data_IF_619660062765
#
_entry.id   IF_619660062765
#
_cell.length_a   1.000
_cell.length_b   1.000
_cell.length_c   1.000
_cell.angle_alpha   90.00
_cell.angle_beta   90.00
_cell.angle_gamma   90.00
#
_symmetry.space_group_name_H-M   'P 1'
#
loop_
_entity.id
_entity.type
_entity.pdbx_description
1 polymer ?
#
# COMPACT_ATOMS: atom_id res chain seq x y z
N UNK A 1 -17.60 11.24 11.53
CA UNK A 1 -18.39 11.43 12.64
C UNK A 1 -18.02 12.86 13.36
N UNK A 2 -18.54 12.43 14.94
CA UNK A 2 -18.80 13.74 15.50
C UNK A 2 -18.05 13.38 17.02
N UNK A 3 -17.07 12.44 17.15
CA UNK A 3 -16.53 11.75 18.22
C UNK A 3 -15.40 10.84 17.85
N UNK A 4 -14.33 12.22 18.21
CA UNK A 4 -13.25 11.77 17.73
C UNK A 4 -12.66 11.03 18.60
N UNK A 5 -11.25 10.00 18.05
CA UNK A 5 -10.87 8.95 18.43
C UNK A 5 -9.53 8.99 17.82
N UNK A 6 -8.68 9.00 19.28
CA UNK A 6 -7.12 9.44 19.16
C UNK A 6 -6.32 8.19 18.00
N UNK A 7 -7.02 7.43 18.14
CA UNK A 7 -6.17 6.40 17.98
C UNK A 7 -6.03 6.31 16.08
N UNK A 8 -7.02 6.60 15.42
CA UNK A 8 -7.40 7.04 14.37
C UNK A 8 -6.78 8.24 13.78
N UNK A 9 -6.08 9.20 14.08
CA UNK A 9 -5.80 9.95 13.42
C UNK A 9 -4.56 9.43 12.58
N UNK A 10 -3.68 9.78 11.68
CA UNK A 10 -2.95 9.93 10.78
C UNK A 10 -1.55 10.82 11.05
N UNK A 11 -0.73 10.32 10.46
CA UNK A 11 0.14 9.40 10.08
C UNK A 11 -0.06 8.15 10.29
N UNK A 12 -0.40 7.21 10.37
CA UNK A 12 0.09 5.41 11.00
C UNK A 12 1.83 4.94 11.30
N UNK A 13 2.04 3.48 10.55
CA UNK A 13 3.21 3.50 11.17
C UNK A 13 4.28 3.37 9.75
N UNK A 14 3.96 3.53 8.80
CA UNK A 14 4.33 3.50 7.67
C UNK A 14 3.54 4.87 6.81
N UNK A 15 2.46 4.74 6.49
CA UNK A 15 1.48 5.40 5.54
C UNK A 15 0.80 6.41 5.85
N UNK A 16 0.74 7.50 5.35
CA UNK A 16 -0.64 8.24 5.31
C UNK A 16 -1.18 8.17 3.67
N UNK A 17 -2.83 8.26 4.53
CA UNK A 17 -3.75 7.36 3.50
C UNK A 17 -5.09 8.84 3.22
N UNK A 18 -4.77 9.48 1.99
CA UNK A 18 -5.64 10.18 1.67
C UNK A 18 -7.03 9.42 0.50
N UNK A 19 -7.81 8.82 1.18
CA UNK A 19 -8.80 8.26 -0.09
C UNK A 19 -10.14 7.22 0.87
N UNK A 20 -10.06 6.44 0.35
CA UNK A 20 -11.00 5.19 0.87
C UNK A 20 -11.05 4.16 0.34
N UNK A 21 -10.59 2.47 0.77
CA UNK A 21 -10.48 1.15 0.21
C UNK A 21 -11.84 1.06 0.30
N UNK A 22 -12.61 0.69 -0.85
CA UNK A 22 -13.73 0.08 -1.76
C UNK A 22 -13.80 -1.08 -1.43
N UNK A 23 -12.91 -2.06 -1.38
CA UNK A 23 -12.63 -3.41 -1.15
C UNK A 23 -12.26 -3.47 0.11
N UNK A 24 -12.54 -3.02 1.24
CA UNK A 24 -11.91 -3.71 2.35
C UNK A 24 -12.19 -4.74 3.21
N UNK A 25 -13.47 -4.97 3.24
CA UNK A 25 -13.99 -6.26 3.64
C UNK A 25 -13.53 -7.85 2.70
N UNK A 26 -13.30 -7.52 1.58
CA UNK A 26 -12.82 -8.66 0.42
C UNK A 26 -11.44 -8.73 0.94
N UNK A 27 -10.70 -7.64 1.07
CA UNK A 27 -9.51 -7.62 1.39
C UNK A 27 -9.34 -8.11 2.92
N UNK A 28 -9.96 -8.04 3.71
CA UNK A 28 -9.93 -8.39 4.97
C UNK A 28 -9.78 -10.18 5.31
N UNK A 29 -10.86 -10.06 4.79
CA UNK A 29 -11.39 -12.11 4.28
C UNK A 29 -10.19 -12.52 3.88
N UNK A 30 -9.51 -12.05 2.47
CA UNK A 30 -8.16 -12.41 1.81
C UNK A 30 -6.79 -12.62 2.58
N UNK A 31 -6.75 -11.28 3.63
CA UNK A 31 -5.68 -11.63 4.32
C UNK A 31 -5.77 -12.34 5.29
N UNK A 32 -7.06 -13.22 5.83
CA UNK A 32 -7.65 -13.75 7.09
C UNK A 32 -7.23 -15.14 6.40
N UNK A 33 -7.15 -15.46 5.20
CA UNK A 33 -7.37 -17.08 4.99
C UNK A 33 -6.09 -17.22 4.13
N UNK A 34 -5.33 -16.25 4.03
CA UNK A 34 -3.67 -16.55 4.17
C UNK A 34 -2.88 -16.33 5.67
N UNK A 35 -3.73 -16.07 6.53
CA UNK A 35 -2.98 -16.19 8.01
C UNK A 35 -2.13 -17.54 8.00
N UNK A 36 -3.30 -18.37 8.10
CA UNK A 36 -2.44 -19.71 8.52
C UNK A 36 -0.94 -20.41 8.16
N UNK A 37 -1.22 -19.95 6.60
CA UNK A 37 -0.32 -20.69 5.42
C UNK A 37 1.30 -19.80 5.26
N UNK A 38 0.74 -18.08 5.74
CA UNK A 38 1.80 -17.35 5.46
C UNK A 38 3.05 -17.63 6.31
N UNK A 39 4.50 -17.67 6.16
CA UNK A 39 5.29 -18.15 6.52
C UNK A 39 6.52 -17.21 5.69
N UNK A 40 7.32 -16.66 6.63
CA UNK A 40 8.45 -15.82 5.72
C UNK A 40 9.86 -15.85 6.77
N UNK A 41 11.13 -16.63 6.22
CA UNK A 41 12.37 -16.80 7.23
C UNK A 41 12.68 -15.59 7.59
N UNK A 42 12.20 -13.87 7.46
CA UNK A 42 12.45 -12.94 8.26
C UNK A 42 11.87 -13.41 9.65
N UNK A 43 10.62 -13.89 9.98
CA UNK A 43 10.16 -14.00 11.50
C UNK A 43 10.75 -15.24 12.02
N UNK A 44 11.51 -16.07 11.93
CA UNK A 44 12.00 -17.69 12.61
C UNK A 44 11.03 -17.97 13.34
N UNK A 45 9.90 -18.39 12.53
CA UNK A 45 8.88 -19.61 13.68
C UNK A 45 7.84 -18.74 14.17
N UNK A 46 7.99 -16.98 14.35
CA UNK A 46 7.23 -16.19 15.25
C UNK A 46 6.28 -15.59 14.34
N UNK A 47 5.74 -16.42 13.09
CA UNK A 47 4.35 -15.52 12.72
C UNK A 47 3.15 -15.57 13.52
N UNK A 48 3.05 -16.23 13.93
CA UNK A 48 1.80 -16.46 15.29
C UNK A 48 1.90 -15.20 16.13
N UNK A 49 3.11 -14.57 16.17
CA UNK A 49 3.36 -13.31 17.28
C UNK A 49 2.52 -12.26 16.74
N UNK A 50 2.77 -12.06 15.10
CA UNK A 50 2.02 -10.57 14.49
C UNK A 50 0.89 -11.35 13.76
N UNK A 51 0.12 -12.23 14.28
CA UNK A 51 -0.71 -12.24 13.58
C UNK A 51 -2.38 -11.76 14.89
N UNK A 52 -3.25 -11.25 14.41
CA UNK A 52 -3.74 -11.67 13.33
C UNK A 52 -3.24 -9.85 12.27
N UNK A 53 -3.28 -10.45 11.03
CA UNK A 53 -2.46 -9.26 10.14
C UNK A 53 -3.63 -8.06 9.44
N UNK A 54 -4.92 -8.35 10.31
CA UNK A 54 -5.82 -7.06 9.81
C UNK A 54 -6.90 -7.01 11.10
N UNK A 55 -7.55 -6.26 11.34
CA UNK A 55 -8.76 -5.79 12.12
C UNK A 55 -9.90 -5.52 11.68
N UNK A 56 -10.93 -5.73 11.24
CA UNK A 56 -12.48 -5.40 11.16
C UNK A 56 -12.96 -4.16 11.76
N UNK A 57 -12.44 -3.96 13.19
CA UNK A 57 -12.92 -2.55 13.99
C UNK A 57 -11.86 -1.80 13.03
N UNK A 58 -11.02 -1.90 12.93
CA UNK A 58 -9.69 -0.76 12.39
C UNK A 58 -10.34 0.06 11.36
N UNK A 59 -9.62 1.28 10.69
CA UNK A 59 -10.04 1.84 9.89
C UNK A 59 -9.99 1.35 8.71
N UNK A 60 -10.02 1.51 7.18
CA UNK A 60 -9.39 1.02 6.08
C UNK A 60 -7.74 1.26 5.97
N UNK A 61 -7.39 2.56 6.35
CA UNK A 61 -6.16 3.05 6.03
C UNK A 61 -5.42 2.24 7.42
N UNK A 62 -5.03 2.24 8.20
CA UNK A 62 -5.10 1.81 9.23
C UNK A 62 -4.86 -0.13 8.77
N UNK A 63 -5.90 -0.63 8.40
CA UNK A 63 -5.48 -2.04 7.70
C UNK A 63 -4.92 -2.35 6.30
N UNK A 64 -4.96 -1.53 5.40
CA UNK A 64 -3.56 -0.87 4.58
C UNK A 64 -2.43 -0.55 4.89
N UNK A 65 -2.29 0.05 5.95
CA UNK A 65 -0.62 0.35 6.95
C UNK A 65 -0.07 -0.84 7.56
N UNK A 66 -1.14 -1.73 8.10
CA UNK A 66 -1.10 -3.51 8.63
C UNK A 66 -0.04 -4.30 7.36
N UNK A 67 -1.13 -3.99 6.67
CA UNK A 67 -1.20 -4.70 4.88
C UNK A 67 0.42 -4.36 4.60
N UNK A 68 0.85 -2.94 4.75
CA UNK A 68 1.77 -2.67 4.20
C UNK A 68 3.13 -3.00 4.45
N UNK A 69 2.99 -2.49 6.02
CA UNK A 69 3.99 -3.13 6.99
C UNK A 69 4.60 -4.56 7.24
N UNK A 70 3.60 -5.52 7.37
CA UNK A 70 3.51 -7.20 7.15
C UNK A 70 4.88 -7.26 5.66
N UNK A 71 4.35 -6.69 4.51
CA UNK A 71 5.10 -6.83 3.50
C UNK A 71 6.48 -6.30 3.11
N UNK A 72 6.83 -4.76 3.92
CA UNK A 72 7.91 -4.96 3.90
C UNK A 72 9.11 -5.27 5.27
N UNK A 73 8.29 -5.66 6.67
CA UNK A 73 8.42 -5.83 7.76
C UNK A 73 9.46 -7.61 7.18
N UNK A 74 8.83 -8.25 5.96
CA UNK A 74 8.73 -9.68 5.30
C UNK A 74 10.26 -9.37 4.66
N UNK A 75 10.47 -8.11 3.80
CA UNK A 75 11.54 -7.83 3.47
C UNK A 75 11.57 -7.22 2.19
N UNK A 76 10.33 -6.67 1.57
CA UNK A 76 10.22 -5.92 0.78
C UNK A 76 10.41 -4.58 0.44
N UNK A 77 10.64 -3.42 -0.01
CA UNK A 77 11.07 -2.21 -0.21
C UNK A 77 9.30 -1.79 0.44
N UNK A 78 9.37 -0.55 0.06
CA UNK A 78 7.94 0.33 0.36
C UNK A 78 7.63 0.20 -0.63
N UNK A 79 7.77 0.22 -2.10
CA UNK A 79 7.40 0.84 -3.21
C UNK A 79 7.07 -0.96 -3.60
N UNK A 80 7.51 -1.82 -3.51
CA UNK A 80 7.27 -2.93 -4.19
C UNK A 80 6.04 -3.49 -3.32
N UNK A 81 6.26 -3.19 -1.95
CA UNK A 81 5.17 -3.59 -1.17
C UNK A 81 3.74 -2.57 -1.46
N UNK A 82 3.42 -1.16 -2.01
CA UNK A 82 2.58 -0.58 -2.44
C UNK A 82 1.59 -0.96 -3.95
N UNK A 83 3.46 -1.26 -5.14
CA UNK A 83 2.79 -2.05 -6.49
C UNK A 83 2.21 -3.49 -5.98
N UNK A 84 2.23 -4.10 -4.82
CA UNK A 84 1.31 -5.27 -4.99
C UNK A 84 0.17 -5.31 -4.37
N UNK A 85 0.35 -4.19 -3.10
CA UNK A 85 -0.91 -4.27 -2.67
C UNK A 85 -2.22 -2.84 -3.23
N UNK A 86 -1.70 -1.95 -3.87
CA UNK A 86 -2.23 -0.87 -4.90
C UNK A 86 -1.33 -0.58 -6.31
N UNK A 87 -2.07 -1.99 -7.13
CA UNK A 87 -1.28 -1.99 -8.32
C UNK A 87 -2.00 -1.06 -9.17
N UNK A 88 -0.92 -0.57 -10.00
CA UNK A 88 -1.64 0.26 -11.32
C UNK A 88 -2.09 -0.48 -12.28
N UNK A 89 -2.88 0.53 -13.15
CA UNK A 89 -3.52 -0.25 -14.37
C UNK A 89 -2.41 -0.68 -15.75
N UNK A 90 -1.64 -1.46 -15.24
CA UNK A 90 -0.47 -1.86 -16.31
C UNK A 90 -0.97 -2.48 -17.59
N UNK A 91 -2.50 -3.16 -17.92
CA UNK A 91 -2.69 -3.54 -19.32
C UNK A 91 -3.23 -2.60 -20.36
N UNK A 92 -2.33 -3.01 -21.13
CA UNK A 92 -2.54 -2.33 -22.64
C UNK A 92 -1.88 -1.11 -22.61
N UNK A 93 -1.41 -0.73 -21.51
CA UNK A 93 -0.63 0.75 -21.13
C UNK A 93 0.74 0.29 -21.99
N UNK A 94 0.94 1.27 -23.25
CA UNK A 94 1.85 1.19 -24.60
C UNK A 94 3.31 1.05 -23.99
N UNK A 95 3.18 2.10 -22.57
CA UNK A 95 4.51 2.77 -22.93
C UNK A 95 5.39 1.34 -21.99
N UNK A 96 4.79 0.66 -20.77
CA UNK A 96 5.36 -0.32 -20.21
C UNK A 96 5.49 -1.78 -21.16
N UNK A 97 4.20 -2.32 -22.31
CA UNK A 97 4.51 -2.97 -23.10
C UNK A 97 5.90 -3.21 -23.91
N UNK A 98 6.21 -2.04 -24.22
CA UNK A 98 7.28 -1.75 -25.05
C UNK A 98 8.30 -1.29 -24.51
N UNK A 99 8.61 -0.63 -23.54
CA UNK A 99 9.78 -0.30 -23.03
C UNK A 99 10.30 -0.76 -21.28
N UNK A 100 9.20 -1.55 -20.91
CA UNK A 100 9.18 -2.02 -19.67
C UNK A 100 8.57 -3.58 -19.24
N UNK A 101 8.85 -4.39 -20.33
CA UNK A 101 8.01 -5.45 -20.73
C UNK A 101 8.34 -6.53 -18.92
N UNK A 102 9.37 -6.27 -18.05
CA UNK A 102 9.55 -6.95 -16.41
C UNK A 102 8.53 -5.95 -15.34
N UNK A 103 7.77 -4.85 -15.91
CA UNK A 103 6.60 -4.37 -15.00
C UNK A 103 5.66 -5.35 -15.05
N UNK A 104 5.21 -5.33 -16.59
CA UNK A 104 4.17 -6.13 -16.84
C UNK A 104 3.95 -7.40 -16.52
N UNK A 105 5.03 -8.30 -16.52
CA UNK A 105 5.47 -9.20 -15.93
C UNK A 105 5.53 -9.87 -14.85
N UNK A 106 5.94 -8.21 -13.67
CA UNK A 106 5.83 -8.16 -12.10
C UNK A 106 4.26 -8.20 -11.78
N UNK A 107 3.28 -7.48 -12.62
CA UNK A 107 2.07 -7.64 -12.52
C UNK A 107 1.07 -8.91 -12.41
N UNK A 108 1.37 -8.89 -13.39
CA UNK A 108 0.96 -10.71 -13.38
C UNK A 108 1.05 -11.65 -13.13
N UNK A 109 2.35 -12.03 -12.44
CA UNK A 109 2.67 -12.67 -11.34
C UNK A 109 2.25 -12.48 -9.99
N UNK A 110 1.98 -10.92 -9.24
CA UNK A 110 1.25 -10.58 -8.47
C UNK A 110 -0.32 -10.37 -8.40
N UNK A 111 -0.84 -10.49 -9.23
CA UNK A 111 -2.14 -10.26 -10.01
C UNK A 111 -3.35 -11.77 -9.18
N UNK A 112 -2.14 -12.77 -9.01
CA UNK A 112 -2.74 -14.15 -8.77
C UNK A 112 -2.69 -14.71 -7.30
N UNK A 113 -1.88 -13.37 -6.81
CA UNK A 113 -1.48 -13.66 -5.16
C UNK A 113 -2.00 -12.62 -4.43
N UNK A 114 -2.01 -11.57 -4.92
CA UNK A 114 -2.66 -10.41 -3.89
C UNK A 114 -3.96 -9.46 -4.48
N UNK A 115 -4.91 -9.84 -4.04
CA UNK A 115 -6.18 -8.73 -4.52
C UNK A 115 -5.33 -7.31 -4.55
N UNK A 116 -6.00 -6.50 -5.45
CA UNK A 116 -5.40 -5.16 -5.29
C UNK A 116 -6.76 -4.50 -4.17
N UNK A 117 -5.77 -3.26 -3.13
CA UNK A 117 -6.70 -2.74 -2.37
C UNK A 117 -7.48 -1.37 -2.85
N UNK A 118 -8.19 -2.05 -3.83
CA UNK A 118 -8.85 -0.47 -4.41
C UNK A 118 -9.95 0.05 -4.03
N UNK A 119 -9.94 1.28 -4.81
CA UNK A 119 -10.47 2.92 -3.98
C UNK A 119 -9.66 3.62 -4.48
N UNK A 120 -10.49 5.21 -4.27
CA UNK A 120 -9.39 6.46 -4.53
C UNK A 120 -8.29 6.39 -3.03
N UNK A 121 -7.10 6.90 -3.48
CA UNK A 121 -5.73 6.88 -2.82
C UNK A 121 -4.74 7.58 -3.18
N UNK A 122 -4.65 8.73 -2.32
CA UNK A 122 -2.98 9.22 -2.44
C UNK A 122 -2.48 8.46 -1.24
N UNK A 123 -1.52 8.14 -1.36
CA UNK A 123 -0.49 7.29 0.05
C UNK A 123 1.03 7.74 0.35
N UNK A 124 0.93 8.64 1.03
CA UNK A 124 2.40 9.31 1.26
C UNK A 124 2.91 7.73 2.19
N UNK A 125 4.15 7.15 1.74
CA UNK A 125 5.20 6.27 2.81
C UNK A 125 6.27 6.43 2.84
N UNK A 126 6.56 6.15 4.03
CA UNK A 126 8.13 6.06 4.73
C UNK A 126 8.69 4.68 5.35
N UNK A 127 9.83 4.56 5.07
CA UNK A 127 10.46 3.72 6.23
C UNK A 127 11.41 4.28 6.61
N UNK A 128 11.52 5.50 7.03
CA UNK A 128 12.62 6.30 7.16
C UNK A 128 13.76 6.20 6.79
N UNK A 129 13.98 5.22 5.92
CA UNK A 129 15.14 5.91 4.68
C UNK A 129 15.16 6.44 3.20
N UNK A 130 13.80 5.66 2.84
CA UNK A 130 13.09 6.88 1.46
C UNK A 130 11.32 7.15 1.99
N UNK A 131 11.08 8.07 1.38
CA UNK A 131 9.85 8.68 1.31
C UNK A 131 9.52 8.54 -0.16
N UNK A 132 8.18 8.46 -0.05
CA UNK A 132 7.54 8.28 -1.43
C UNK A 132 6.10 8.80 -1.41
N UNK A 133 5.41 8.95 -2.76
CA UNK A 133 3.98 8.47 -2.41
C UNK A 133 3.49 7.65 -3.82
N UNK A 134 2.23 7.21 -3.70
CA UNK A 134 1.79 6.17 -4.82
C UNK A 134 0.75 7.14 -4.67
N UNK A 135 -0.40 6.79 -6.05
CA UNK A 135 -1.93 7.10 -6.53
C UNK A 135 -2.24 5.75 -6.36
N UNK A 136 -3.55 5.13 -6.47
CA UNK A 136 -4.56 4.68 -6.69
C UNK A 136 -4.82 4.11 -8.50
N UNK A 137 -4.83 3.36 -8.67
CA UNK A 137 -4.84 2.84 -10.53
C UNK A 137 -5.50 3.58 -11.57
N UNK A 138 -6.13 4.55 -10.92
CA UNK A 138 -7.03 5.43 -11.37
C UNK A 138 -6.63 6.83 -11.38
N UNK A 139 -6.21 7.21 -10.07
CA UNK A 139 -5.45 8.84 -10.07
C UNK A 139 -6.76 9.64 -9.61
N UNK A 140 -7.57 9.09 -8.58
CA UNK A 140 -8.48 9.79 -8.25
C UNK A 140 -8.93 10.65 -6.93
N UNK A 141 -7.31 10.87 -6.82
CA UNK A 141 -7.00 12.11 -5.36
C UNK A 141 -6.03 12.74 -5.86
N UNK A 142 -5.82 14.37 -5.92
CA UNK A 142 -5.13 14.76 -6.31
C UNK A 142 -3.68 14.53 -5.92
N UNK A 143 -2.57 14.76 -6.49
CA UNK A 143 -1.51 14.92 -6.20
C UNK A 143 -0.57 15.57 -7.11
N UNK A 144 -0.05 16.64 -6.66
CA UNK A 144 1.33 17.16 -6.94
C UNK A 144 2.20 17.48 -5.98
N UNK A 145 3.31 17.71 -6.97
CA UNK A 145 4.95 17.68 -6.64
C UNK A 145 5.47 19.08 -6.85
N UNK A 146 6.37 19.59 -6.01
CA UNK A 146 7.73 20.36 -6.88
C UNK A 146 9.22 20.15 -6.51
N UNK A 147 10.03 20.43 -7.15
CA UNK A 147 11.13 20.23 -6.77
C UNK A 147 11.80 21.58 -6.72
N UNK A 148 12.35 22.10 -6.14
CA UNK A 148 13.90 23.56 -5.66
C UNK A 148 14.82 22.89 -6.21
N UNK A 149 15.72 23.87 -6.88
CA UNK A 149 16.98 23.50 -7.29
C UNK A 149 17.85 23.25 -6.45
N UNK A 150 17.71 23.39 -5.16
CA UNK A 150 18.54 23.09 -3.66
C UNK A 150 17.89 21.64 -3.71
N UNK A 151 17.09 20.73 -4.14
CA UNK A 151 16.79 19.40 -4.39
C UNK A 151 15.89 18.87 -3.03
N UNK A 152 14.70 20.17 -2.66
CA UNK A 152 13.89 19.82 -2.02
C UNK A 152 12.58 19.69 -2.69
N UNK A 153 12.18 18.50 -2.02
CA UNK A 153 10.55 17.88 -2.34
C UNK A 153 9.75 18.15 -1.79
N UNK A 154 8.26 18.53 -2.36
CA UNK A 154 7.80 18.86 -1.89
C UNK A 154 6.19 17.67 -2.86
N UNK A 155 5.46 17.72 -2.16
CA UNK A 155 4.22 17.09 -2.54
C UNK A 155 3.24 16.95 -1.42
N UNK A 156 1.97 17.42 -2.02
CA UNK A 156 0.98 17.97 -1.53
C UNK A 156 -0.48 17.40 -2.16
N UNK A 157 -2.13 17.59 -1.54
CA UNK A 157 -3.34 17.29 -2.43
C UNK A 157 -3.38 18.54 -2.92
N UNK A 158 -2.87 20.00 -2.31
CA UNK A 158 -3.53 20.51 -2.84
C UNK A 158 -1.92 21.79 -3.05
N UNK A 159 -2.07 23.02 -3.59
CA UNK A 159 -0.80 24.06 -4.16
C UNK A 159 -1.39 25.21 -3.65
#
# INVERSE_FOLDING_TARGET
NTSPRWPLAQPMRFLGHNGEINTIQGNLNWMQSRETSLKSSVWHGRENEIRPYGNPKASDSANLDSAAELLIRSGRTPEQALMVLVPEAYKNHPTLTINYPEVVDFYDYYKGQMEAWDGPALLLFSDGKTVGACLDRNGLRPARYWRTVDNFVYVASEV
#
